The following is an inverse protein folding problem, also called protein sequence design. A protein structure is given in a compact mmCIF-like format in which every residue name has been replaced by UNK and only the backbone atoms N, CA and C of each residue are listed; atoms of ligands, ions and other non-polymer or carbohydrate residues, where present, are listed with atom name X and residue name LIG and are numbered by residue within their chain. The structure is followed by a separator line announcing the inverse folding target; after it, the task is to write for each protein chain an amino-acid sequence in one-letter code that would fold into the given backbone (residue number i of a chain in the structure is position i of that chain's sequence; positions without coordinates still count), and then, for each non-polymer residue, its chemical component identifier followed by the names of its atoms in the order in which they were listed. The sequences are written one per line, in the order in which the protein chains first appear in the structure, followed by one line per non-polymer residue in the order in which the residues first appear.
data_IF_921357231256
#
_entry.id   IF_921357231256
#
_cell.length_a   1.000
_cell.length_b   1.000
_cell.length_c   1.000
_cell.angle_alpha   90.00
_cell.angle_beta   90.00
_cell.angle_gamma   90.00
#
_symmetry.space_group_name_H-M   'P 1'
#
loop_
_entity.id
_entity.type
_entity.pdbx_description
1 polymer ?
#
# COMPACT_ATOMS: atom_id res chain seq x y z
N UNK A 1 -9.44 -11.96 16.85
CA UNK A 1 -9.16 -12.97 17.44
C UNK A 1 -8.38 -12.96 18.65
N UNK A 2 -9.09 -13.06 19.34
CA UNK A 2 -8.03 -12.82 20.74
C UNK A 2 -7.62 -14.17 21.08
N UNK A 3 -5.92 -13.91 21.02
CA UNK A 3 -4.89 -15.24 21.35
C UNK A 3 -4.97 -15.89 22.39
N UNK A 4 -5.38 -16.95 22.61
CA UNK A 4 -5.62 -17.80 23.80
C UNK A 4 -4.43 -18.66 24.33
N UNK A 5 -4.01 -18.51 25.15
CA UNK A 5 -2.66 -19.08 25.28
C UNK A 5 -2.76 -20.94 25.14
N UNK A 6 -3.72 -21.13 24.66
CA UNK A 6 -4.02 -22.98 24.92
C UNK A 6 -4.25 -22.90 23.16
N UNK A 7 -4.06 -21.68 22.44
CA UNK A 7 -3.84 -21.95 20.70
C UNK A 7 -3.01 -21.07 20.50
N UNK A 8 -2.01 -20.98 20.19
CA UNK A 8 -0.91 -19.81 19.93
C UNK A 8 -1.14 -19.38 18.35
N UNK A 9 -2.18 -18.26 18.02
CA UNK A 9 -2.59 -17.82 16.74
C UNK A 9 -1.39 -17.76 15.70
N UNK A 10 -0.18 -18.02 15.98
CA UNK A 10 0.76 -18.54 15.02
C UNK A 10 0.77 -19.16 13.77
N UNK A 11 0.14 -20.36 13.94
CA UNK A 11 -0.02 -21.33 13.14
C UNK A 11 -1.10 -21.00 11.67
N UNK A 12 -2.03 -20.35 12.68
CA UNK A 12 -3.26 -20.12 11.85
C UNK A 12 -2.54 -18.60 10.84
N UNK A 13 -2.14 -18.08 11.89
CA UNK A 13 -1.25 -16.49 10.75
C UNK A 13 -0.79 -17.06 10.06
N UNK A 14 0.40 -17.62 10.37
CA UNK A 14 1.59 -17.97 8.99
C UNK A 14 0.98 -18.79 7.68
N UNK A 15 0.36 -19.79 8.19
CA UNK A 15 -1.08 -20.17 7.26
C UNK A 15 -2.03 -19.03 6.36
N UNK A 16 -2.17 -18.39 7.13
CA UNK A 16 -3.15 -17.41 6.41
C UNK A 16 -2.49 -15.86 5.25
N UNK A 17 -0.71 -15.58 6.11
CA UNK A 17 -0.06 -15.26 5.50
C UNK A 17 0.44 -15.72 4.11
N UNK A 18 0.87 -17.21 3.91
CA UNK A 18 1.33 -17.92 3.02
C UNK A 18 0.37 -18.08 1.88
N UNK A 19 -0.86 -18.28 2.79
CA UNK A 19 -2.00 -18.03 1.23
C UNK A 19 -2.34 -16.99 0.59
N UNK A 20 -2.73 -15.69 1.62
CA UNK A 20 -2.56 -14.58 0.92
C UNK A 20 -1.38 -13.98 -0.08
N UNK A 21 -0.67 -14.27 0.35
CA UNK A 21 1.09 -14.03 -0.70
C UNK A 21 0.55 -14.91 -1.67
N UNK A 22 0.33 -16.29 -2.17
CA UNK A 22 0.20 -16.96 -3.16
C UNK A 22 -1.19 -16.20 -4.09
N UNK A 23 -2.26 -16.11 -3.29
CA UNK A 23 -3.53 -15.29 -4.21
C UNK A 23 -3.00 -14.35 -5.09
N UNK A 24 -1.72 -13.36 -4.44
CA UNK A 24 -1.43 -11.86 -4.42
C UNK A 24 -0.53 -12.60 -6.19
N UNK A 25 0.52 -13.07 -5.40
CA UNK A 25 1.41 -14.01 -6.69
C UNK A 25 0.39 -13.94 -7.99
N UNK A 26 -0.65 -15.23 -8.14
CA UNK A 26 -0.90 -15.83 -8.63
C UNK A 26 -1.81 -14.76 -9.49
N UNK A 27 -2.66 -13.67 -9.18
CA UNK A 27 -3.19 -12.34 -9.65
C UNK A 27 -2.17 -11.49 -10.18
N UNK A 28 -1.17 -11.06 -9.36
CA UNK A 28 -0.03 -10.15 -9.96
C UNK A 28 0.89 -10.22 -11.11
N UNK A 29 1.73 -11.50 -10.69
CA UNK A 29 2.14 -11.85 -11.83
C UNK A 29 1.97 -12.52 -12.90
N UNK A 30 1.33 -13.25 -13.26
CA UNK A 30 0.48 -13.37 -14.87
C UNK A 30 -0.13 -11.97 -15.48
N UNK A 31 -0.70 -10.84 -14.57
CA UNK A 31 -0.77 -9.45 -15.49
C UNK A 31 -0.03 -9.23 -15.32
N UNK A 32 1.17 -9.04 -15.03
CA UNK A 32 2.23 -8.22 -15.27
C UNK A 32 3.25 -8.49 -16.89
N UNK A 33 2.94 -10.11 -16.99
CA UNK A 33 3.47 -10.81 -17.76
C UNK A 33 2.68 -10.29 -19.07
N UNK A 34 1.38 -10.50 -19.08
CA UNK A 34 0.81 -10.13 -20.39
C UNK A 34 0.32 -8.78 -20.34
N UNK A 35 0.59 -8.21 -19.86
CA UNK A 35 0.60 -6.59 -19.90
C UNK A 35 1.69 -6.22 -20.24
N UNK A 36 3.04 -6.51 -20.01
CA UNK A 36 3.89 -6.36 -20.74
C UNK A 36 4.23 -6.93 -21.89
N UNK A 37 3.82 -8.01 -22.64
CA UNK A 37 3.71 -8.63 -23.64
C UNK A 37 2.78 -7.81 -24.54
N UNK A 38 1.66 -7.62 -24.02
CA UNK A 38 0.73 -6.64 -24.78
C UNK A 38 0.97 -5.51 -25.17
N UNK A 39 1.44 -4.58 -24.53
CA UNK A 39 1.46 -2.91 -24.52
C UNK A 39 2.82 -2.95 -24.77
N UNK A 40 4.21 -3.80 -24.33
CA UNK A 40 5.58 -3.75 -24.18
C UNK A 40 6.05 -2.23 -23.43
N UNK A 41 6.83 -1.14 -24.88
CA UNK A 41 7.14 0.10 -24.17
C UNK A 41 6.33 0.99 -24.48
N UNK A 42 5.09 0.61 -24.85
CA UNK A 42 3.91 1.64 -25.12
C UNK A 42 3.21 2.38 -24.02
N UNK A 43 3.17 1.26 -23.08
CA UNK A 43 2.78 2.22 -21.31
C UNK A 43 3.07 3.55 -21.24
N UNK A 44 2.03 4.33 -20.90
CA UNK A 44 1.96 5.95 -20.93
C UNK A 44 2.45 5.73 -19.15
N UNK A 45 3.69 6.28 -19.30
CA UNK A 45 4.61 6.66 -17.73
C UNK A 45 3.41 7.60 -16.75
N UNK A 46 2.44 7.93 -16.68
CA UNK A 46 1.23 8.80 -16.12
C UNK A 46 0.52 7.84 -15.83
N UNK A 47 -0.58 6.81 -16.71
CA UNK A 47 -1.40 6.20 -16.82
C UNK A 47 -1.45 4.75 -16.11
N UNK A 48 -0.10 4.63 -16.22
CA UNK A 48 0.28 2.94 -15.93
C UNK A 48 -0.51 1.81 -17.04
N UNK A 49 -0.61 1.26 -16.47
CA UNK A 49 -1.33 -0.28 -17.16
C UNK A 49 -3.00 -0.32 -17.87
N UNK A 50 -3.76 0.55 -17.13
CA UNK A 50 -5.18 1.10 -17.14
C UNK A 50 -5.07 2.16 -18.22
N UNK A 51 -3.81 3.17 -17.65
CA UNK A 51 -4.14 4.43 -19.11
C UNK A 51 -3.57 3.84 -20.39
N UNK A 52 -2.53 2.44 -20.67
CA UNK A 52 -2.64 1.93 -21.79
C UNK A 52 -4.15 1.32 -22.23
N UNK A 53 -4.47 0.81 -21.34
CA UNK A 53 -5.40 0.07 -21.78
C UNK A 53 -6.64 0.79 -22.51
N UNK A 54 -7.17 2.22 -21.72
CA UNK A 54 -7.74 3.18 -22.08
C UNK A 54 -7.37 3.98 -23.33
N UNK A 55 -6.48 4.45 -23.68
CA UNK A 55 -5.54 4.76 -25.42
C UNK A 55 -5.26 3.91 -26.01
N UNK A 56 -5.12 2.49 -25.98
CA UNK A 56 -4.87 1.86 -27.32
C UNK A 56 -6.44 0.80 -27.46
N UNK A 57 -7.22 0.37 -26.70
CA UNK A 57 -8.29 -0.32 -26.68
C UNK A 57 -9.65 0.23 -26.63
N UNK A 58 -9.32 1.48 -26.75
CA UNK A 58 -10.92 2.46 -27.06
C UNK A 58 -11.42 2.23 -28.46
N UNK A 59 -10.70 2.14 -29.40
CA UNK A 59 -11.27 1.94 -30.51
C UNK A 59 -11.88 -0.02 -31.03
N UNK A 60 -10.94 -0.80 -30.88
CA UNK A 60 -10.79 -2.39 -30.95
C UNK A 60 -11.62 -2.87 -30.14
N UNK A 61 -11.97 -2.49 -28.59
CA UNK A 61 -12.77 -3.15 -27.73
C UNK A 61 -14.11 -2.33 -27.17
N UNK A 62 -15.12 -3.62 -27.28
CA UNK A 62 -16.25 -3.01 -26.40
C UNK A 62 -16.42 -2.06 -25.28
N UNK A 63 -17.18 -0.73 -25.32
CA UNK A 63 -16.87 -0.06 -24.73
C UNK A 63 -17.24 -0.16 -23.05
N UNK A 64 -18.06 -1.84 -22.89
CA UNK A 64 -18.73 -2.05 -21.79
C UNK A 64 -17.16 -2.94 -21.06
N UNK A 65 -16.35 -3.73 -21.27
CA UNK A 65 -14.96 -4.18 -21.32
C UNK A 65 -14.14 -2.65 -20.23
N UNK A 66 -14.18 -1.64 -20.89
CA UNK A 66 -13.74 -0.97 -20.36
C UNK A 66 -14.34 0.18 -19.19
N UNK A 67 -15.20 -0.10 -19.12
CA UNK A 67 -16.38 0.21 -18.14
C UNK A 67 -16.34 -0.22 -16.61
N UNK A 68 -16.67 -1.98 -17.22
CA UNK A 68 -16.01 -3.12 -16.15
C UNK A 68 -15.47 -2.52 -15.58
N UNK A 69 -14.02 -3.07 -15.97
CA UNK A 69 -12.61 -2.70 -15.86
C UNK A 69 -12.60 -0.99 -14.45
N UNK A 70 -13.01 -0.45 -15.44
CA UNK A 70 -12.53 0.95 -14.27
C UNK A 70 -13.81 1.20 -13.10
N UNK A 71 -15.00 0.50 -13.00
CA UNK A 71 -16.08 0.12 -12.13
C UNK A 71 -15.14 -0.76 -11.25
N UNK A 72 -14.79 -2.10 -11.57
CA UNK A 72 -13.74 -2.79 -10.68
C UNK A 72 -12.80 -1.87 -9.66
N UNK A 73 -12.09 -1.12 -10.15
CA UNK A 73 -11.34 -0.70 -10.20
C UNK A 73 -11.06 0.48 -8.79
N UNK A 74 -12.74 1.21 -9.20
CA UNK A 74 -13.45 1.90 -7.84
C UNK A 74 -14.08 1.13 -6.72
N UNK A 75 -14.64 0.01 -7.20
CA UNK A 75 -14.71 -0.98 -5.84
C UNK A 75 -13.74 -1.29 -5.06
N UNK A 76 -12.45 -1.54 -6.07
CA UNK A 76 -11.21 -2.12 -5.20
C UNK A 76 -11.05 -1.25 -4.37
N UNK A 77 -10.78 0.18 -4.52
CA UNK A 77 -10.55 1.09 -4.10
C UNK A 77 -10.97 1.51 -2.94
N UNK A 78 -12.09 1.32 -3.17
CA UNK A 78 -13.31 2.37 -1.36
C UNK A 78 -12.66 1.00 -0.91
N UNK A 79 -13.36 -0.21 -0.87
CA UNK A 79 -13.12 -1.13 -0.27
C UNK A 79 -11.28 -1.24 0.27
N UNK A 80 -10.49 -1.01 -0.57
CA UNK A 80 -9.29 -0.88 0.08
C UNK A 80 -8.88 0.19 1.03
N UNK A 81 -8.99 1.42 1.14
CA UNK A 81 -9.47 2.57 1.46
C UNK A 81 -10.15 2.75 2.97
N UNK A 82 -10.97 1.51 3.29
CA UNK A 82 -12.09 1.32 4.38
C UNK A 82 -11.15 0.57 4.96
N UNK A 83 -10.08 -0.40 4.52
CA UNK A 83 -9.36 -1.38 5.36
C UNK A 83 -8.10 -0.59 6.02
N UNK A 84 -7.60 0.03 4.90
CA UNK A 84 -6.46 1.07 5.39
C UNK A 84 -6.82 2.50 6.98
N UNK A 85 -8.13 2.60 6.50
CA UNK A 85 -8.47 3.72 7.56
C UNK A 85 -8.59 3.12 9.01
N UNK A 86 -8.84 1.65 9.05
CA UNK A 86 -9.45 0.93 10.18
C UNK A 86 -8.29 1.40 11.01
N UNK A 87 -7.22 1.14 11.58
CA UNK A 87 -5.82 1.61 12.34
C UNK A 87 -6.45 2.59 12.68
N UNK A 88 -6.64 3.61 11.86
CA UNK A 88 -6.03 4.69 12.05
C UNK A 88 -7.58 5.59 12.82
N UNK A 89 -8.92 4.90 12.86
CA UNK A 89 -9.50 5.19 13.67
C UNK A 89 -9.57 4.29 15.18
N UNK A 90 -9.10 3.27 14.78
CA UNK A 90 -8.73 2.35 16.04
C UNK A 90 -8.09 2.96 17.11
N UNK A 91 -6.88 4.28 16.37
CA UNK A 91 -5.97 4.59 17.40
C UNK A 91 -6.56 5.88 18.09
N UNK A 92 -7.37 6.71 17.35
CA UNK A 92 -8.18 7.71 17.69
C UNK A 92 -9.27 7.65 18.15
N UNK A 93 -9.61 6.57 18.57
CA UNK A 93 -10.61 6.19 19.31
C UNK A 93 -10.07 5.27 20.64
N UNK A 94 -8.69 5.15 20.84
CA UNK A 94 -7.75 4.68 21.91
C UNK A 94 -7.53 5.79 22.48
N UNK A 95 -6.85 6.71 21.12
CA UNK A 95 -6.52 8.07 22.08
C UNK A 95 -7.55 8.99 23.08
N UNK A 96 -9.04 9.15 22.37
CA UNK A 96 -9.77 9.69 22.92
C UNK A 96 -10.33 9.03 24.42
N UNK A 97 -10.24 7.74 24.25
CA UNK A 97 -10.71 6.66 25.85
C UNK A 97 -9.88 6.43 26.33
N UNK A 98 -8.67 6.82 26.82
CA UNK A 98 -7.06 7.06 27.14
C UNK A 98 -7.46 7.92 27.59
N UNK A 99 -7.68 9.23 26.85
CA UNK A 99 -7.81 10.68 27.84
C UNK A 99 -9.15 11.31 28.41
N UNK A 100 -10.25 10.70 27.93
CA UNK A 100 -11.63 11.21 28.48
C UNK A 100 -11.95 9.61 29.61
N UNK A 101 -11.28 8.85 29.90
CA UNK A 101 -11.95 7.02 30.35
C UNK A 101 -13.17 7.63 30.20
N UNK A 102 -13.98 7.08 28.69
CA UNK A 102 -15.59 6.97 28.34
C UNK A 102 -15.35 6.58 26.98
N UNK A 103 -16.01 5.41 26.81
CA UNK A 103 -16.33 4.84 25.36
C UNK A 103 -16.47 6.11 24.18
N UNK A 104 -16.28 6.24 23.03
CA UNK A 104 -16.48 6.88 22.52
C UNK A 104 -17.97 7.37 21.86
N UNK A 105 -18.61 8.18 22.24
CA UNK A 105 -19.44 8.23 21.66
C UNK A 105 -20.04 8.04 19.75
N UNK A 106 -21.23 7.26 19.35
CA UNK A 106 -21.55 6.97 18.37
C UNK A 106 -21.26 8.24 17.14
N UNK A 107 -21.84 9.57 17.80
CA UNK A 107 -21.72 10.89 17.05
C UNK A 107 -20.07 10.94 16.79
N UNK A 108 -19.16 10.98 17.65
CA UNK A 108 -17.87 11.38 17.42
C UNK A 108 -17.17 10.29 16.35
N UNK A 109 -17.91 8.80 17.06
CA UNK A 109 -17.11 8.31 15.55
C UNK A 109 -17.51 8.74 13.92
N UNK A 110 -18.93 8.72 13.93
CA UNK A 110 -18.72 9.35 12.38
C UNK A 110 -18.80 10.35 12.47
N UNK A 111 -17.92 11.61 13.39
CA UNK A 111 -17.33 12.72 12.65
C UNK A 111 -16.36 12.62 12.62
N UNK A 112 -15.15 11.51 13.46
CA UNK A 112 -13.88 10.71 12.72
C UNK A 112 -13.64 10.24 11.16
N UNK A 113 -14.97 9.88 10.65
CA UNK A 113 -14.72 9.15 10.05
C UNK A 113 -15.27 9.70 8.88
N UNK A 114 -16.47 10.87 8.94
CA UNK A 114 -16.35 11.98 8.10
C UNK A 114 -15.34 13.23 8.18
N UNK A 115 -14.72 13.27 8.61
CA UNK A 115 -13.49 14.60 8.72
C UNK A 115 -12.54 13.78 8.10
N UNK A 116 -12.18 12.52 8.70
CA UNK A 116 -11.11 12.14 7.64
C UNK A 116 -11.16 11.82 6.10
N UNK A 117 -12.18 11.03 5.56
CA UNK A 117 -12.54 11.34 4.53
C UNK A 117 -12.88 12.83 3.83
N UNK A 118 -13.20 13.50 4.37
CA UNK A 118 -13.32 14.71 3.63
C UNK A 118 -12.01 15.54 3.61
N UNK A 119 -10.82 14.92 4.66
CA UNK A 119 -9.79 15.91 4.76
C UNK A 119 -9.10 14.68 3.85
N UNK A 120 -8.94 13.47 3.47
CA UNK A 120 -8.51 12.34 2.40
C UNK A 120 -9.14 13.18 0.74
N UNK A 121 -10.17 13.62 0.51
CA UNK A 121 -10.78 14.00 -0.64
C UNK A 121 -10.01 15.40 -1.12
N UNK A 122 -9.88 16.59 -0.02
CA UNK A 122 -9.52 17.43 0.18
C UNK A 122 -7.90 17.53 -0.65
N UNK A 123 -7.28 16.88 0.49
CA UNK A 123 -5.95 16.50 0.13
C UNK A 123 -5.85 15.74 -1.50
N UNK A 124 -6.34 14.91 -2.01
CA UNK A 124 -7.05 14.62 -2.89
C UNK A 124 -6.52 15.86 -4.31
N UNK A 125 -7.95 16.29 -4.20
CA UNK A 125 -7.79 17.83 -5.00
C UNK A 125 -6.90 18.54 -4.92
N UNK A 126 -6.30 19.34 -3.75
CA UNK A 126 -5.69 20.11 -3.71
C UNK A 126 -4.12 19.48 -4.23
N UNK A 127 -3.63 18.42 -4.58
CA UNK A 127 -2.56 17.62 -4.40
C UNK A 127 -2.47 16.62 -5.75
N UNK A 128 -2.85 16.76 -6.61
CA UNK A 128 -3.28 16.02 -7.92
C UNK A 128 -1.43 15.37 -8.27
N UNK A 129 -0.26 15.92 -8.07
CA UNK A 129 1.00 15.20 -8.10
C UNK A 129 0.91 13.63 -6.74
N UNK A 130 -0.02 13.60 -6.07
CA UNK A 130 0.54 12.62 -4.91
C UNK A 130 0.60 11.34 -5.52
N UNK A 131 0.16 11.06 -6.70
CA UNK A 131 0.47 10.36 -7.86
C UNK A 131 2.07 9.78 -7.48
N UNK A 132 2.45 10.64 -7.83
CA UNK A 132 4.52 10.68 -8.50
C UNK A 132 5.08 10.74 -6.84
N UNK A 133 4.18 10.84 -5.93
CA UNK A 133 5.05 11.26 -5.21
C UNK A 133 4.94 9.60 -3.85
N UNK A 134 3.59 8.82 -4.44
CA UNK A 134 3.54 7.70 -4.03
C UNK A 134 4.40 6.55 -3.38
N UNK A 135 5.18 6.62 -4.44
CA UNK A 135 6.73 5.75 -4.99
C UNK A 135 7.68 6.52 -3.94
N UNK A 136 7.91 7.46 -3.38
CA UNK A 136 8.90 8.17 -2.53
C UNK A 136 8.20 7.83 -0.80
N UNK A 137 6.98 7.93 -0.64
CA UNK A 137 6.15 7.56 0.27
C UNK A 137 6.71 6.19 0.61
N UNK A 138 5.62 5.10 -0.39
CA UNK A 138 6.44 3.88 -0.29
C UNK A 138 7.65 3.25 -0.11
N UNK A 139 8.69 4.16 -0.59
CA UNK A 139 9.79 3.80 -0.13
C UNK A 139 10.53 4.05 1.02
N UNK A 140 9.85 5.38 1.47
CA UNK A 140 10.10 5.91 3.04
C UNK A 140 9.43 4.54 3.77
N UNK A 141 8.75 4.14 3.66
CA UNK A 141 7.69 3.50 4.47
C UNK A 141 8.62 1.62 4.48
N UNK A 142 9.42 1.43 3.56
CA UNK A 142 9.63 0.10 3.16
C UNK A 142 10.77 -0.44 4.63
N UNK A 143 11.61 0.64 5.15
CA UNK A 143 12.45 0.32 6.33
C UNK A 143 11.27 0.21 7.64
N UNK A 144 10.09 0.61 7.92
CA UNK A 144 9.50 0.37 8.54
C UNK A 144 8.93 -0.87 8.97
N UNK A 145 8.32 -1.77 7.44
CA UNK A 145 7.85 -2.67 7.12
C UNK A 145 8.99 -3.80 6.88
N UNK A 146 10.01 -3.61 6.71
CA UNK A 146 10.77 -4.99 5.64
C UNK A 146 11.73 -4.82 7.12
N UNK A 147 12.45 -3.84 7.23
CA UNK A 147 13.69 -3.99 7.87
C UNK A 147 13.80 -3.96 9.41
N UNK A 148 12.63 -3.56 10.00
CA UNK A 148 12.28 -2.92 11.34
C UNK A 148 11.90 -4.36 12.06
N UNK A 149 10.75 -4.96 11.67
CA UNK A 149 10.66 -6.83 12.36
C UNK A 149 11.70 -7.59 12.24
N UNK A 150 13.09 -7.26 11.35
CA UNK A 150 13.89 -8.52 11.13
C UNK A 150 14.48 -7.99 12.23
N UNK A 151 15.05 -6.41 12.57
CA UNK A 151 16.04 -6.00 13.53
C UNK A 151 15.32 -6.21 14.92
N UNK A 152 14.18 -5.91 15.13
CA UNK A 152 13.52 -6.20 16.74
C UNK A 152 13.32 -7.53 16.95
N UNK A 153 13.27 -8.25 16.37
CA UNK A 153 12.97 -10.37 16.26
C UNK A 153 14.59 -10.09 16.70
N UNK A 154 15.76 -9.92 15.80
CA UNK A 154 16.82 -10.35 16.28
C UNK A 154 17.43 -9.59 17.78
N UNK A 155 16.91 -8.60 18.26
CA UNK A 155 16.76 -8.12 19.76
C UNK A 155 16.07 -8.50 20.64
N UNK A 156 15.04 -8.87 20.45
CA UNK A 156 14.65 -9.73 21.69
C UNK A 156 14.55 -11.07 21.53
N UNK A 157 14.75 -11.68 20.71
CA UNK A 157 15.46 -13.01 20.87
C UNK A 157 16.55 -13.63 20.67
N UNK A 158 17.71 -12.80 20.94
CA UNK A 158 19.12 -13.22 20.94
C UNK A 158 19.63 -14.38 20.78
N UNK A 159 19.20 -14.88 19.10
CA UNK A 159 19.40 -16.05 19.02
C UNK A 159 21.03 -16.06 18.56
N UNK A 160 21.76 -17.60 18.69
CA UNK A 160 23.32 -17.12 18.92
C UNK A 160 23.34 -17.22 17.29
N UNK A 161 24.90 -16.54 18.01
CA UNK A 161 25.94 -16.05 17.08
C UNK A 161 26.17 -16.37 15.74
N UNK A 162 25.91 -16.22 14.44
CA UNK A 162 26.02 -17.73 13.02
C UNK A 162 24.83 -18.40 13.43
N UNK A 163 23.88 -18.41 14.11
CA UNK A 163 22.84 -19.39 13.22
C UNK A 163 22.27 -18.90 12.63
N UNK A 164 21.69 -19.95 11.14
CA UNK A 164 20.78 -19.80 10.60
C UNK A 164 19.60 -19.00 10.32
N UNK A 165 18.93 -18.80 11.24
CA UNK A 165 17.96 -17.66 11.74
C UNK A 165 18.49 -16.13 11.66
N UNK A 166 19.81 -16.08 12.25
CA UNK A 166 20.08 -14.64 12.64
C UNK A 166 20.76 -14.21 11.00
N UNK A 167 21.39 -15.32 10.52
CA UNK A 167 21.72 -14.75 9.24
C UNK A 167 20.72 -14.70 8.12
N UNK A 168 19.55 -15.06 8.43
CA UNK A 168 17.77 -15.07 7.50
C UNK A 168 17.45 -13.50 7.87
N UNK A 169 17.35 -12.92 9.13
CA UNK A 169 16.47 -12.25 9.29
C UNK A 169 18.10 -10.60 9.45
N UNK A 170 18.94 -10.99 9.24
CA UNK A 170 19.68 -9.94 9.36
C UNK A 170 20.08 -9.57 7.64
N UNK A 171 20.10 -10.51 6.79
CA UNK A 171 20.16 -10.41 5.38
C UNK A 171 19.10 -9.56 5.15
N UNK A 172 17.88 -10.22 5.40
CA UNK A 172 16.47 -9.68 5.19
C UNK A 172 16.05 -8.30 5.59
N UNK A 173 16.60 -7.78 7.11
CA UNK A 173 16.70 -6.74 6.95
C UNK A 173 17.60 -5.69 5.80
N UNK A 174 18.71 -6.03 6.21
CA UNK A 174 19.87 -5.40 5.26
C UNK A 174 19.19 -4.92 3.77
N UNK A 175 18.36 -5.91 3.11
CA UNK A 175 18.15 -5.78 1.76
C UNK A 175 16.74 -5.32 1.83
N UNK A 176 15.94 -5.47 2.79
CA UNK A 176 14.80 -4.18 2.97
C UNK A 176 15.61 -3.15 2.88
N UNK A 177 16.61 -2.21 3.69
CA UNK A 177 16.89 -0.96 3.61
C UNK A 177 17.85 -0.79 2.29
N UNK A 178 18.03 -1.23 1.85
CA UNK A 178 19.14 -1.46 0.49
C UNK A 178 17.89 -1.14 -0.78
N UNK A 179 16.76 -1.56 -0.57
CA UNK A 179 15.57 -1.36 -1.31
C UNK A 179 14.50 -0.11 -1.33
N UNK A 180 14.76 0.09 0.23
CA UNK A 180 14.12 1.17 0.44
C UNK A 180 14.90 2.26 -0.39
N UNK A 181 16.09 2.37 -0.13
CA UNK A 181 16.88 3.23 -0.89
C UNK A 181 16.82 3.56 -2.28
N UNK A 182 16.94 2.67 -2.86
CA UNK A 182 17.08 2.10 -4.21
C UNK A 182 15.75 2.86 -4.71
N UNK A 183 14.42 2.57 -4.20
CA UNK A 183 13.31 2.84 -4.30
C UNK A 183 12.77 4.24 -4.67
N UNK A 184 13.61 5.05 -3.38
CA UNK A 184 13.31 6.54 -3.15
C UNK A 184 14.26 7.06 -4.13
N UNK A 185 15.68 6.38 -4.79
CA UNK A 185 16.70 7.37 -6.00
C UNK A 185 15.73 6.98 -6.80
N UNK A 186 14.89 5.88 -7.09
CA UNK A 186 13.61 5.88 -8.41
C UNK A 186 12.64 6.92 -8.39
N UNK A 187 12.01 6.60 -7.26
CA UNK A 187 11.20 8.09 -7.42
C UNK A 187 11.67 9.35 -7.19
N UNK A 188 12.97 9.87 -7.08
CA UNK A 188 13.15 11.04 -6.64
C UNK A 188 13.37 11.11 -8.60
N UNK A 189 14.40 10.26 -9.33
CA UNK A 189 15.19 10.34 -10.72
C UNK A 189 13.49 10.47 -11.85
N UNK A 190 12.53 9.64 -11.13
CA UNK A 190 11.16 9.99 -11.75
C UNK A 190 10.52 11.50 -12.06
N UNK A 191 10.51 11.82 -11.00
CA UNK A 191 9.95 13.04 -10.41
C UNK A 191 10.94 14.01 -11.29
N UNK A 192 12.22 14.02 -11.68
CA UNK A 192 13.06 15.27 -11.80
C UNK A 192 12.54 14.95 -13.55
N UNK A 193 12.90 13.83 -13.74
CA UNK A 193 12.36 13.67 -15.62
C UNK A 193 11.18 13.71 -16.22
N UNK A 194 10.15 13.88 -15.50
CA UNK A 194 9.17 14.19 -15.38
C UNK A 194 8.83 15.77 -15.29
N UNK A 195 9.20 16.13 -14.18
CA UNK A 195 9.03 18.12 -13.98
C UNK A 195 8.31 17.88 -13.72
N UNK A 196 8.46 18.79 -12.04
CA UNK A 196 6.61 18.75 -11.55
C UNK A 196 6.04 20.27 -12.09
N UNK A 197 5.66 19.95 -13.03
CA UNK A 197 4.05 21.22 -13.18
C UNK A 197 3.58 21.62 -11.78
N UNK A 198 4.11 22.05 -11.18
CA UNK A 198 3.50 22.69 -9.77
C UNK A 198 2.23 23.28 -10.38
N UNK A 199 1.20 22.35 -10.48
CA UNK A 199 -0.45 22.71 -10.77
C UNK A 199 -1.70 22.89 -9.56
N UNK A 200 -1.22 23.73 -8.48
CA UNK A 200 -2.31 23.84 -7.32
C UNK A 200 -3.88 23.27 -7.89
N UNK A 201 -4.45 22.96 -7.83
CA UNK A 201 -6.06 23.08 -8.24
C UNK A 201 -6.51 22.83 -9.32
N UNK A 202 -5.43 21.75 -10.23
CA UNK A 202 -6.22 21.27 -11.47
C UNK A 202 -6.21 20.23 -11.37
N UNK A 203 -7.19 19.18 -11.37
CA UNK A 203 -7.01 17.69 -11.39
C UNK A 203 -6.91 17.08 -12.56
N UNK A 204 -6.03 16.47 -13.43
CA UNK A 204 -6.13 15.81 -14.87
C UNK A 204 -6.40 14.48 -15.02
#
# INVERSE_FOLDING_TARGET
MPSDAKQPSRLAMWKGVMFAYTVIALCLFPLAIGGYWAYGNLIPTNGGMLGALQKYHEHDTSKFIIALTSLLVVINSLSSFQIYAMPVFDDLEFRYTSKMNRPCPRWLRIAFRGLFGCLAFFIAVALPFLRSLAGLIGGAALPITLAYPCFMWIQIKKPQRCSTNWYLNWTLGVVGMILSVLVVIGAIRGIVAQGIEIHFFNPQ
#
